data_IF_446645687499
#
_entry.id   IF_446645687499
#
_cell.length_a   1.000
_cell.length_b   1.000
_cell.length_c   1.000
_cell.angle_alpha   90.00
_cell.angle_beta   90.00
_cell.angle_gamma   90.00
#
_symmetry.space_group_name_H-M   'P 1'
#
loop_
_entity.id
_entity.type
_entity.pdbx_description
1 polymer ?
#
# COMPACT_ATOMS: atom_id res chain seq x y z
N UNK A 1 -12.11 29.91 -27.59
CA UNK A 1 -11.79 28.47 -27.22
C UNK A 1 -12.01 27.98 -26.03
N UNK A 2 -11.64 26.81 -25.70
CA UNK A 2 -12.78 26.10 -24.57
C UNK A 2 -11.18 25.98 -23.57
N UNK A 3 -11.73 25.94 -22.05
CA UNK A 3 -10.54 25.53 -21.48
C UNK A 3 -9.63 24.34 -21.58
N UNK A 4 -10.80 23.25 -22.05
CA UNK A 4 -10.48 22.03 -22.47
C UNK A 4 -8.81 21.96 -23.97
N UNK A 5 -9.18 22.90 -24.64
CA UNK A 5 -8.39 23.13 -25.71
C UNK A 5 -6.73 23.46 -25.46
N UNK A 6 -6.81 24.72 -24.33
CA UNK A 6 -5.80 25.03 -23.67
C UNK A 6 -5.50 23.85 -23.31
N UNK A 7 -6.05 22.85 -22.19
CA UNK A 7 -4.75 22.14 -21.26
C UNK A 7 -4.48 21.14 -22.31
N UNK A 8 -5.11 20.63 -22.87
CA UNK A 8 -4.30 19.24 -24.15
C UNK A 8 -3.46 19.69 -24.64
N UNK A 9 -3.45 21.24 -25.38
CA UNK A 9 -2.14 21.75 -25.83
C UNK A 9 -0.83 21.84 -24.84
N UNK A 10 -1.30 22.43 -23.84
CA UNK A 10 -0.26 22.87 -22.48
C UNK A 10 0.27 21.14 -22.18
N UNK A 11 -0.97 20.46 -22.15
CA UNK A 11 -0.50 18.70 -21.87
C UNK A 11 0.61 18.10 -22.51
N UNK A 12 0.12 18.32 -24.09
CA UNK A 12 1.07 17.61 -24.83
C UNK A 12 2.34 18.21 -24.91
N UNK A 13 2.81 19.38 -25.08
CA UNK A 13 3.76 19.92 -25.03
C UNK A 13 4.72 20.14 -23.65
N UNK A 14 4.36 19.78 -22.58
CA UNK A 14 5.04 19.10 -21.47
C UNK A 14 5.29 17.83 -21.00
N UNK A 15 4.52 16.59 -21.35
CA UNK A 15 4.94 15.59 -21.63
C UNK A 15 5.57 14.93 -22.51
N UNK A 16 5.45 15.30 -23.22
CA UNK A 16 7.47 15.38 -24.47
C UNK A 16 8.16 15.41 -24.29
N UNK A 17 8.17 16.79 -23.00
CA UNK A 17 9.44 17.29 -22.47
C UNK A 17 10.22 16.39 -21.35
N UNK A 18 9.29 15.98 -20.36
CA UNK A 18 9.19 15.81 -19.09
C UNK A 18 9.52 14.05 -19.45
N UNK A 19 9.22 13.22 -20.19
CA UNK A 19 8.78 11.97 -20.52
C UNK A 19 9.77 11.35 -21.86
N UNK A 20 10.67 12.53 -22.26
CA UNK A 20 11.29 12.18 -23.56
C UNK A 20 11.73 11.04 -23.57
N UNK A 21 12.38 10.27 -22.60
CA UNK A 21 13.07 8.83 -22.39
C UNK A 21 12.41 7.97 -22.76
N UNK A 22 12.24 6.95 -23.66
CA UNK A 22 11.36 6.03 -23.54
C UNK A 22 11.20 4.95 -22.42
N UNK A 23 9.94 5.28 -21.86
CA UNK A 23 9.95 3.99 -21.20
C UNK A 23 9.26 2.52 -21.88
N UNK A 24 9.71 1.51 -21.12
CA UNK A 24 9.33 0.40 -22.30
C UNK A 24 8.21 -0.18 -21.81
N UNK A 25 7.07 -0.13 -22.01
CA UNK A 25 5.28 -0.67 -21.26
C UNK A 25 4.43 0.05 -21.90
N UNK A 26 3.43 -1.04 -22.30
CA UNK A 26 2.05 -0.31 -22.54
C UNK A 26 1.40 0.02 -21.26
N UNK A 27 1.75 0.38 -19.89
CA UNK A 27 1.88 1.38 -19.17
C UNK A 27 2.03 2.69 -19.18
N UNK A 28 2.47 3.61 -20.05
CA UNK A 28 3.19 5.02 -20.00
C UNK A 28 3.27 5.91 -18.41
N UNK A 29 4.40 6.34 -18.61
CA UNK A 29 3.95 7.35 -17.43
C UNK A 29 3.02 8.87 -18.22
N UNK A 30 3.24 8.61 -19.35
CA UNK A 30 2.22 9.87 -20.35
C UNK A 30 0.95 9.52 -19.79
N UNK A 31 0.33 8.48 -20.16
CA UNK A 31 -0.79 7.83 -19.58
C UNK A 31 -1.36 8.26 -18.38
N UNK A 32 -1.07 8.01 -17.24
CA UNK A 32 -1.27 8.76 -15.67
C UNK A 32 -1.28 9.81 -15.78
N UNK A 33 -0.32 10.75 -16.62
CA UNK A 33 0.02 11.96 -17.05
C UNK A 33 -1.27 12.70 -17.26
N UNK A 34 -2.04 11.97 -18.41
CA UNK A 34 -3.35 12.44 -19.19
C UNK A 34 -4.33 12.56 -18.35
N UNK A 35 -4.29 11.48 -17.65
CA UNK A 35 -5.50 10.99 -16.49
C UNK A 35 -5.68 11.99 -15.40
N UNK A 36 -4.35 11.96 -14.90
CA UNK A 36 -4.23 13.26 -13.93
C UNK A 36 -4.67 14.30 -13.90
N UNK A 37 -4.22 15.00 -15.27
CA UNK A 37 -4.81 16.47 -15.69
C UNK A 37 -6.58 16.24 -16.19
N UNK A 38 -6.53 15.41 -16.28
CA UNK A 38 -8.56 15.15 -16.82
C UNK A 38 -9.00 15.08 -15.27
N UNK A 39 -8.57 14.45 -14.35
CA UNK A 39 -9.08 14.18 -13.17
C UNK A 39 -8.97 15.52 -12.59
N UNK A 40 -8.17 16.31 -12.50
CA UNK A 40 -7.81 17.70 -12.15
C UNK A 40 -8.61 18.80 -12.78
N UNK A 41 -9.03 19.31 -14.14
CA UNK A 41 -9.94 19.62 -14.41
C UNK A 41 -11.35 18.87 -14.02
N UNK A 42 -11.62 17.92 -14.16
CA UNK A 42 -13.37 17.27 -13.38
C UNK A 42 -13.31 17.67 -12.08
N UNK A 43 -12.37 17.78 -11.26
CA UNK A 43 -12.77 17.72 -9.81
C UNK A 43 -12.50 19.43 -9.18
N UNK A 44 -11.99 20.30 -10.47
CA UNK A 44 -11.78 21.67 -9.89
C UNK A 44 -13.29 22.31 -10.20
N UNK A 45 -13.40 22.99 -8.67
CA UNK A 45 -14.39 23.61 -8.04
C UNK A 45 -14.17 25.30 -8.22
N UNK A 46 -15.23 26.22 -7.95
CA UNK A 46 -15.68 27.30 -8.30
C UNK A 46 -16.00 27.53 -6.72
N UNK A 47 -14.45 28.56 -6.46
CA UNK A 47 -14.03 29.08 -5.39
C UNK A 47 -14.89 31.08 -5.41
N UNK A 48 -16.17 30.88 -5.74
CA UNK A 48 -15.96 32.43 -5.83
C UNK A 48 -15.73 33.09 -7.67
N UNK A 49 -14.87 33.28 -7.90
CA UNK A 49 -14.26 33.82 -9.41
C UNK A 49 -12.67 32.79 -9.71
N UNK A 50 -12.49 32.35 -8.52
CA UNK A 50 -11.55 31.60 -8.45
C UNK A 50 -11.61 30.13 -8.79
N UNK A 51 -11.15 29.35 -9.66
CA UNK A 51 -11.35 27.88 -10.06
C UNK A 51 -10.44 27.10 -9.07
N UNK A 52 -10.45 26.45 -7.89
CA UNK A 52 -9.53 25.67 -6.88
C UNK A 52 -9.78 24.13 -7.46
N UNK A 53 -8.68 23.86 -7.65
CA UNK A 53 -8.02 22.05 -7.93
C UNK A 53 -7.60 21.38 -6.45
N UNK A 54 -8.27 20.31 -6.43
CA UNK A 54 -7.31 19.65 -4.96
C UNK A 54 -6.08 19.20 -4.77
N UNK A 55 -5.34 19.38 -4.25
CA UNK A 55 -3.98 18.90 -4.26
C UNK A 55 -3.51 17.77 -3.86
N UNK A 56 -4.53 16.93 -3.40
CA UNK A 56 -3.80 15.44 -2.94
C UNK A 56 -4.60 14.55 -4.58
N UNK A 57 -3.70 14.08 -5.14
CA UNK A 57 -4.19 12.47 -6.01
C UNK A 57 -3.32 11.44 -6.27
N UNK A 58 -4.33 10.32 -5.66
CA UNK A 58 -3.89 8.98 -5.19
C UNK A 58 -3.98 8.19 -6.62
N UNK A 59 -2.66 7.58 -7.08
CA UNK A 59 -2.95 6.97 -8.36
C UNK A 59 -2.57 5.43 -8.03
N UNK A 60 -4.09 4.83 -8.21
CA UNK A 60 -4.13 3.34 -7.98
C UNK A 60 -4.20 2.64 -9.08
N UNK A 61 -2.92 1.51 -9.00
CA UNK A 61 -2.48 0.75 -10.33
C UNK A 61 -2.68 -0.78 -9.55
N UNK A 62 -2.47 -1.98 -10.54
CA UNK A 62 -2.85 -3.28 -10.01
C UNK A 62 -1.01 -3.43 -9.49
N UNK A 63 -0.54 -4.54 -9.07
CA UNK A 63 0.30 -4.82 -8.09
C UNK A 63 1.51 -5.31 -9.02
N UNK A 64 1.22 -5.36 -10.09
CA UNK A 64 2.05 -5.88 -11.48
C UNK A 64 2.27 -4.54 -12.39
N UNK A 65 1.90 -3.73 -12.22
CA UNK A 65 1.75 -2.32 -12.87
C UNK A 65 2.35 -1.68 -11.91
N UNK A 66 2.71 -1.79 -10.55
CA UNK A 66 2.91 -1.21 -9.11
C UNK A 66 4.50 -1.44 -9.23
N UNK A 67 4.99 -2.38 -9.46
CA UNK A 67 6.14 -3.49 -9.34
C UNK A 67 7.15 -2.94 -10.77
N UNK A 68 6.33 -2.90 -12.28
CA UNK A 68 7.19 -1.93 -12.71
C UNK A 68 7.83 -0.32 -12.56
N UNK A 69 6.87 0.35 -12.14
CA UNK A 69 7.25 1.88 -11.68
C UNK A 69 7.61 2.32 -10.64
N UNK A 70 7.67 0.74 -9.35
CA UNK A 70 8.15 1.07 -8.04
C UNK A 70 9.50 1.39 -8.00
N UNK A 71 10.14 1.21 -9.34
CA UNK A 71 11.67 1.78 -9.53
C UNK A 71 12.32 2.71 -9.21
N UNK A 72 11.16 3.66 -10.28
CA UNK A 72 11.14 5.04 -10.69
C UNK A 72 10.26 6.34 -9.82
N UNK A 73 9.28 5.46 -8.83
CA UNK A 73 8.18 5.77 -8.02
C UNK A 73 8.21 7.30 -7.60
N UNK A 74 9.87 7.61 -7.14
CA UNK A 74 9.70 8.98 -6.37
C UNK A 74 9.70 9.97 -7.40
N UNK A 75 10.65 9.50 -8.43
CA UNK A 75 10.87 10.38 -9.67
C UNK A 75 9.54 10.93 -10.26
N UNK A 76 8.71 9.83 -10.90
CA UNK A 76 7.39 9.64 -11.67
C UNK A 76 6.32 10.61 -10.90
N UNK A 77 6.17 10.60 -8.89
CA UNK A 77 5.27 11.21 -8.68
C UNK A 77 5.65 12.57 -8.49
N UNK A 78 7.02 13.03 -8.57
CA UNK A 78 7.45 14.82 -8.69
C UNK A 78 7.18 14.89 -9.88
N UNK A 79 7.61 14.28 -10.73
CA UNK A 79 7.30 15.06 -12.33
C UNK A 79 5.64 14.80 -12.53
N UNK A 80 4.61 14.32 -11.75
CA UNK A 80 3.87 14.50 -12.00
C UNK A 80 2.62 15.28 -11.58
N UNK A 81 3.35 15.51 -10.38
CA UNK A 81 3.14 17.12 -9.46
C UNK A 81 3.60 18.19 -10.27
N UNK A 82 4.47 17.98 -10.47
CA UNK A 82 5.22 19.33 -11.26
C UNK A 82 4.45 19.73 -12.48
N UNK A 83 4.05 18.34 -13.00
CA UNK A 83 3.13 18.49 -14.26
C UNK A 83 1.72 19.88 -14.22
N UNK A 84 1.07 18.72 -13.06
CA UNK A 84 -0.39 19.49 -13.12
C UNK A 84 -0.33 20.91 -12.46
N UNK A 85 1.05 21.20 -11.82
CA UNK A 85 1.18 22.19 -11.17
C UNK A 85 1.16 23.18 -12.36
N UNK A 86 1.96 22.91 -13.49
CA UNK A 86 2.46 23.66 -14.66
C UNK A 86 1.18 24.01 -15.71
N UNK A 87 0.39 22.89 -15.73
CA UNK A 87 -0.54 22.99 -16.18
C UNK A 87 -1.75 23.65 -15.94
N UNK A 88 -2.33 23.86 -14.38
CA UNK A 88 -3.29 24.39 -13.53
C UNK A 88 -2.60 26.04 -13.71
N UNK A 89 -1.33 26.27 -13.90
CA UNK A 89 -1.14 27.64 -13.67
C UNK A 89 -0.68 28.29 -15.59
N UNK A 90 -0.74 27.50 -16.44
CA UNK A 90 -1.30 28.02 -17.64
C UNK A 90 -2.41 27.90 -17.79
N UNK A 91 -3.43 27.27 -17.17
CA UNK A 91 -4.89 27.72 -17.14
C UNK A 91 -5.73 28.80 -16.12
N UNK A 92 -4.78 29.38 -15.53
CA UNK A 92 -5.22 29.81 -14.44
C UNK A 92 -6.20 29.51 -13.28
N UNK A 93 -5.86 27.69 -12.93
CA UNK A 93 -6.95 27.19 -11.87
C UNK A 93 -5.79 27.35 -10.54
N UNK A 94 -6.07 27.41 -9.32
CA UNK A 94 -5.51 27.58 -8.46
C UNK A 94 -5.41 25.90 -7.33
N UNK A 95 -4.56 25.49 -6.18
CA UNK A 95 -4.80 23.96 -5.78
C UNK A 95 -5.14 25.07 -4.45
N UNK A 96 -5.91 24.37 -3.45
CA UNK A 96 -6.36 24.74 -1.91
C UNK A 96 -4.94 23.84 -1.28
N UNK A 97 -3.86 22.84 -1.89
CA UNK A 97 -3.11 22.82 -1.28
C UNK A 97 -1.90 22.84 -2.26
N UNK A 98 -0.52 22.56 -2.33
CA UNK A 98 0.20 22.13 -3.11
C UNK A 98 0.32 20.87 -4.12
N UNK A 99 -0.02 20.85 -5.30
CA UNK A 99 -0.19 19.30 -5.39
C UNK A 99 0.48 18.25 -5.38
N UNK A 100 0.13 17.16 -4.38
CA UNK A 100 0.88 16.08 -4.40
C UNK A 100 0.79 15.06 -5.14
N UNK A 101 1.42 14.20 -5.39
CA UNK A 101 1.11 12.77 -6.20
C UNK A 101 1.48 11.72 -5.89
N UNK A 102 1.01 10.30 -5.00
CA UNK A 102 1.31 9.39 -4.69
C UNK A 102 0.47 8.32 -5.19
N UNK A 103 1.55 7.29 -5.96
CA UNK A 103 1.50 6.09 -6.60
C UNK A 103 1.41 4.69 -5.55
N UNK A 104 -0.33 3.69 -5.51
CA UNK A 104 -0.35 3.28 -4.84
C UNK A 104 -0.34 2.21 -5.62
N UNK A 105 -0.29 1.14 -4.78
CA UNK A 105 -1.05 -0.55 -5.25
C UNK A 105 -2.26 -0.90 -4.63
N UNK A 106 -3.06 -1.33 -5.46
CA UNK A 106 -4.06 -1.77 -5.58
C UNK A 106 -4.68 -3.23 -6.22
N UNK A 107 -4.64 -4.11 -5.07
CA UNK A 107 -5.65 -5.64 -5.84
C UNK A 107 -6.33 -5.58 -6.65
N UNK A 108 -7.50 -4.82 -6.37
CA UNK A 108 -8.61 -4.31 -6.39
C UNK A 108 -8.37 -3.74 -8.38
N UNK A 109 -7.39 -3.56 -8.48
CA UNK A 109 -7.16 -2.67 -9.98
C UNK A 109 -6.78 -3.27 -10.84
N UNK A 110 -7.23 -3.61 -12.08
CA UNK A 110 -6.62 -4.78 -13.10
C UNK A 110 -5.51 -4.40 -13.94
N UNK A 111 -4.71 -4.98 -14.08
CA UNK A 111 -3.72 -4.51 -14.67
C UNK A 111 -3.78 -3.96 -16.19
N UNK A 112 -3.08 -2.90 -16.41
CA UNK A 112 -3.47 -1.78 -17.55
C UNK A 112 -4.58 -0.88 -17.09
N UNK A 113 -4.97 -0.84 -16.19
CA UNK A 113 -5.76 0.05 -15.36
C UNK A 113 -5.31 0.53 -14.84
N UNK A 114 -5.65 2.62 -14.30
CA UNK A 114 -5.48 3.09 -13.05
C UNK A 114 -6.74 3.95 -12.93
N UNK A 115 -6.44 3.73 -11.57
CA UNK A 115 -7.31 4.99 -11.06
C UNK A 115 -7.23 5.89 -10.13
N UNK A 116 -8.20 6.69 -10.01
CA UNK A 116 -7.19 8.53 -9.47
C UNK A 116 -8.13 8.90 -8.37
N UNK A 117 -8.34 9.07 -7.42
CA UNK A 117 -8.72 9.91 -6.28
C UNK A 117 -7.73 11.71 -5.72
N UNK A 118 -9.16 12.21 -5.60
CA UNK A 118 -8.50 13.36 -5.32
C UNK A 118 -9.25 13.68 -3.32
N UNK A 119 -9.26 12.78 -3.03
CA UNK A 119 -9.41 12.54 -1.66
C UNK A 119 -8.14 11.79 -1.07
N UNK A 120 -7.65 12.51 -0.14
CA UNK A 120 -6.73 11.66 0.48
C UNK A 120 -7.65 10.10 0.93
N UNK A 121 -7.42 9.07 0.10
CA UNK A 121 -7.73 7.92 0.56
C UNK A 121 -6.56 7.38 0.88
N UNK A 122 -6.74 7.11 2.10
CA UNK A 122 -5.36 6.37 3.02
C UNK A 122 -4.76 5.26 1.88
N UNK A 123 -3.73 5.43 1.63
CA UNK A 123 -3.92 3.84 1.46
C UNK A 123 -4.14 2.95 2.11
N UNK A 124 -4.98 1.85 1.92
CA UNK A 124 -5.91 1.26 2.91
C UNK A 124 -5.31 0.99 4.10
N UNK A 125 -5.65 2.07 5.06
CA UNK A 125 -5.22 2.19 6.16
C UNK A 125 -3.69 1.15 6.76
N UNK A 126 -2.56 1.01 6.75
CA UNK A 126 -1.71 -0.25 7.06
C UNK A 126 -2.51 -0.97 8.11
N UNK A 127 -2.72 -2.33 7.77
CA UNK A 127 -3.75 -2.78 8.62
C UNK A 127 -2.65 -3.11 9.61
N UNK A 128 -3.59 -2.24 10.85
CA UNK A 128 -2.43 -2.40 11.88
C UNK A 128 -3.13 -4.33 12.82
N UNK A 129 -1.96 -4.78 12.62
CA UNK A 129 -2.75 -6.88 13.24
C UNK A 129 -2.05 -6.84 14.26
N UNK A 130 -2.57 -7.43 15.72
CA UNK A 130 -1.83 -7.63 16.75
C UNK A 130 -2.12 -9.47 17.14
N UNK A 131 -1.58 -9.96 17.56
CA UNK A 131 -1.52 -11.14 17.36
C UNK A 131 -2.16 -11.16 19.55
N UNK A 132 -2.99 -12.08 19.88
CA UNK A 132 -3.75 -12.73 20.65
C UNK A 132 -3.16 -13.91 21.19
N UNK A 133 -2.84 -14.20 22.44
CA UNK A 133 -3.19 -15.48 23.23
C UNK A 133 -4.90 -15.70 23.39
N UNK A 134 -5.40 -16.85 23.42
CA UNK A 134 -6.58 -17.08 22.96
C UNK A 134 -6.88 -18.04 24.11
N UNK A 135 -6.06 -19.26 24.06
CA UNK A 135 -5.76 -20.50 24.98
C UNK A 135 -4.12 -20.83 25.22
N UNK A 136 -3.65 -21.48 26.48
CA UNK A 136 -2.59 -21.67 26.25
C UNK A 136 -1.55 -21.33 27.74
N UNK A 137 0.15 -20.62 27.43
CA UNK A 137 0.86 -20.41 28.39
C UNK A 137 1.54 -19.69 27.59
N UNK A 138 1.82 -18.70 28.28
CA UNK A 138 0.67 -17.92 29.38
C UNK A 138 -0.67 -17.76 28.80
N UNK A 139 -1.62 -17.75 29.71
CA UNK A 139 -3.29 -17.71 29.66
C UNK A 139 -3.21 -16.54 28.68
N UNK A 140 -2.77 -15.41 28.48
CA UNK A 140 -2.99 -14.40 27.84
C UNK A 140 -2.04 -13.04 27.29
N UNK A 141 -1.77 -12.52 26.38
CA UNK A 141 -0.75 -11.59 25.91
C UNK A 141 -1.73 -11.16 24.48
N UNK A 142 -0.89 -9.67 24.38
CA UNK A 142 -1.27 -8.95 23.00
C UNK A 142 -0.09 -8.30 23.13
N UNK A 143 -0.17 -8.66 21.43
CA UNK A 143 1.43 -8.44 20.81
C UNK A 143 0.93 -7.63 19.62
N UNK A 144 1.57 -6.35 19.22
CA UNK A 144 1.57 -5.70 17.96
C UNK A 144 2.07 -5.89 16.90
N UNK A 145 1.72 -6.17 15.65
CA UNK A 145 2.82 -6.56 14.59
C UNK A 145 2.98 -5.87 13.69
N UNK A 146 3.63 -4.42 14.63
CA UNK A 146 4.49 -3.54 13.34
C UNK A 146 5.56 -4.06 13.41
N UNK A 147 5.86 -4.57 13.38
CA UNK A 147 7.32 -5.42 13.33
C UNK A 147 7.93 -6.85 12.78
N UNK A 148 8.78 -7.92 12.57
CA UNK A 148 9.06 -8.89 12.81
C UNK A 148 8.86 -9.48 14.26
N UNK A 149 8.32 -10.28 14.34
CA UNK A 149 7.67 -11.04 15.66
C UNK A 149 8.06 -12.12 16.02
N UNK A 150 9.13 -12.85 17.15
CA UNK A 150 9.45 -14.16 17.14
C UNK A 150 8.78 -14.89 17.92
N UNK A 151 8.22 -15.97 17.78
CA UNK A 151 7.79 -16.75 18.63
C UNK A 151 8.34 -18.02 18.99
N UNK A 152 8.12 -18.08 20.29
CA UNK A 152 8.70 -19.57 20.75
C UNK A 152 8.81 -19.28 22.44
N UNK A 153 9.37 -20.54 22.58
CA UNK A 153 9.57 -21.24 24.50
C UNK A 153 10.55 -20.71 24.84
N UNK A 154 11.85 -19.97 24.18
CA UNK A 154 12.63 -19.04 24.63
C UNK A 154 12.49 -18.03 25.09
N UNK A 155 13.35 -17.47 26.28
CA UNK A 155 13.11 -16.19 26.81
C UNK A 155 13.60 -15.09 25.83
N UNK A 156 14.22 -15.48 24.66
CA UNK A 156 15.00 -14.84 23.87
C UNK A 156 13.83 -14.39 22.59
N UNK A 157 12.69 -14.87 22.38
CA UNK A 157 11.67 -14.21 21.82
C UNK A 157 10.88 -13.30 22.27
N UNK A 158 10.14 -12.56 21.29
CA UNK A 158 9.34 -11.76 21.77
C UNK A 158 7.97 -11.80 22.22
N UNK A 159 7.57 -12.82 21.46
CA UNK A 159 6.81 -14.13 22.27
C UNK A 159 6.69 -15.04 22.76
N UNK A 160 6.93 -15.14 24.18
CA UNK A 160 7.67 -16.47 24.79
C UNK A 160 5.69 -17.29 25.18
N UNK A 161 6.28 -18.41 24.90
CA UNK A 161 5.19 -19.50 24.81
C UNK A 161 5.69 -20.33 26.25
N UNK A 162 5.65 -20.43 27.30
CA UNK A 162 5.69 -21.13 28.13
C UNK A 162 5.32 -23.00 28.13
N UNK A 163 4.64 -22.80 26.93
CA UNK A 163 4.58 -24.48 27.05
C UNK A 163 5.42 -24.93 26.43
N UNK A 164 5.52 -26.84 26.83
CA UNK A 164 6.81 -27.53 26.94
C UNK A 164 6.48 -28.43 25.01
N UNK A 165 5.92 -28.32 24.83
CA UNK A 165 5.28 -28.64 23.39
C UNK A 165 6.06 -26.93 22.23
N UNK A 166 5.88 -26.39 22.45
CA UNK A 166 6.98 -24.90 22.04
C UNK A 166 8.05 -25.33 21.43
N UNK A 167 8.67 -24.95 20.57
CA UNK A 167 10.18 -25.17 20.44
C UNK A 167 10.80 -24.12 20.65
N UNK A 168 12.10 -23.66 21.22
CA UNK A 168 12.97 -22.56 21.53
C UNK A 168 12.69 -21.55 20.45
N UNK A 169 12.95 -21.55 19.26
CA UNK A 169 12.46 -20.80 18.08
C UNK A 169 11.50 -21.85 17.60
N UNK A 170 10.17 -21.24 17.18
CA UNK A 170 9.11 -22.47 16.75
C UNK A 170 8.45 -21.26 15.54
N UNK A 171 8.49 -20.14 15.47
CA UNK A 171 7.72 -19.18 14.61
C UNK A 171 8.45 -18.12 14.79
N UNK A 172 8.17 -17.17 13.27
CA UNK A 172 7.80 -15.87 13.41
C UNK A 172 6.99 -15.24 12.15
N UNK A 173 6.47 -14.56 13.05
CA UNK A 173 5.85 -13.21 11.56
C UNK A 173 6.61 -11.98 11.13
N UNK A 174 6.55 -12.15 9.85
CA UNK A 174 7.30 -11.15 9.24
C UNK A 174 6.18 -10.30 8.47
N UNK A 175 6.08 -8.57 9.41
CA UNK A 175 4.98 -7.85 8.81
C UNK A 175 6.04 -7.24 7.86
N UNK A 176 5.53 -7.11 6.39
CA UNK A 176 6.14 -6.18 5.54
C UNK A 176 5.03 -5.42 4.96
N UNK A 177 4.99 -3.91 4.91
CA UNK A 177 4.46 -3.14 4.48
C UNK A 177 2.47 -3.71 5.06
N UNK A 178 2.38 -3.64 6.47
CA UNK A 178 0.86 -3.95 7.08
C UNK A 178 0.56 -5.20 7.16
N UNK A 179 1.23 -6.03 6.12
CA UNK A 179 0.57 -7.37 5.72
C UNK A 179 1.80 -8.67 6.83
N UNK A 180 1.43 -9.35 7.57
CA UNK A 180 1.46 -10.28 8.68
C UNK A 180 1.90 -12.08 7.85
N UNK A 181 2.92 -12.23 7.72
CA UNK A 181 3.64 -13.32 7.09
C UNK A 181 4.07 -14.56 7.99
N UNK A 182 3.59 -15.47 8.06
CA UNK A 182 4.11 -16.49 9.26
C UNK A 182 4.83 -17.43 8.49
N UNK A 183 6.20 -17.65 9.28
CA UNK A 183 6.95 -19.03 8.96
C UNK A 183 7.15 -19.67 10.21
N UNK A 184 7.31 -21.05 9.71
CA UNK A 184 7.77 -21.80 10.81
C UNK A 184 8.96 -22.05 10.46
N UNK A 185 9.30 -22.28 11.76
CA UNK A 185 10.96 -22.34 12.06
C UNK A 185 11.64 -23.71 12.54
N UNK A 186 11.21 -24.69 11.54
CA UNK A 186 11.15 -26.20 11.37
C UNK A 186 11.02 -26.14 12.68
N UNK A 187 9.33 -26.26 13.46
CA UNK A 187 9.19 -26.62 14.77
C UNK A 187 8.84 -27.93 15.27
N UNK A 188 9.26 -28.65 16.30
CA UNK A 188 9.15 -29.80 16.24
C UNK A 188 7.97 -30.35 15.91
N UNK A 189 6.98 -30.06 16.84
CA UNK A 189 5.47 -29.92 16.77
C UNK A 189 5.00 -29.60 15.34
N UNK A 190 5.05 -28.91 14.60
CA UNK A 190 4.73 -27.81 13.37
C UNK A 190 3.79 -26.64 13.80
N UNK A 191 3.95 -25.64 13.12
CA UNK A 191 2.72 -24.29 13.08
C UNK A 191 1.88 -25.10 12.44
N UNK A 192 0.21 -24.36 12.89
CA UNK A 192 -1.51 -24.87 12.60
C UNK A 192 -1.41 -23.54 12.16
N UNK A 193 -2.51 -22.96 11.09
CA UNK A 193 -3.38 -22.22 10.44
C UNK A 193 -4.66 -22.91 10.31
N UNK A 194 -5.41 -22.54 10.96
CA UNK A 194 -6.93 -22.85 10.96
C UNK A 194 -7.05 -24.44 10.64
N UNK A 195 -6.41 -25.02 11.29
CA UNK A 195 -6.24 -26.43 11.53
C UNK A 195 -5.34 -27.05 10.18
N UNK A 196 -4.39 -26.49 9.20
CA UNK A 196 -3.75 -26.75 8.47
C UNK A 196 -1.91 -26.78 8.88
N UNK A 197 -1.60 -27.58 8.98
CA UNK A 197 -0.20 -27.64 8.84
C UNK A 197 0.37 -26.17 7.73
N UNK A 198 1.42 -25.37 8.41
CA UNK A 198 2.01 -24.32 7.60
C UNK A 198 3.44 -25.12 7.28
N UNK A 199 3.85 -25.39 6.17
CA UNK A 199 4.75 -25.89 5.44
C UNK A 199 5.54 -25.02 4.89
N UNK A 200 5.24 -23.59 4.39
CA UNK A 200 5.74 -22.55 3.54
C UNK A 200 5.05 -21.33 4.55
N UNK A 201 5.96 -20.17 3.67
CA UNK A 201 5.45 -18.92 4.55
C UNK A 201 4.05 -18.57 4.11
N UNK A 202 3.50 -18.31 4.97
CA UNK A 202 2.08 -18.03 5.27
C UNK A 202 1.04 -16.66 5.14
N UNK A 203 0.51 -16.00 4.61
CA UNK A 203 -0.40 -14.71 4.72
C UNK A 203 -1.15 -14.99 5.67
N UNK A 204 -1.16 -13.90 6.45
CA UNK A 204 -2.14 -14.36 7.72
C UNK A 204 -3.43 -13.15 7.48
N UNK A 205 -4.35 -13.08 7.75
CA UNK A 205 -5.19 -11.83 7.60
C UNK A 205 -6.11 -12.11 9.23
N UNK A 206 -7.30 -11.38 9.78
CA UNK A 206 -7.96 -11.12 10.38
C UNK A 206 -8.81 -11.90 10.71
N UNK A 207 -9.02 -12.49 12.08
CA UNK A 207 -9.58 -13.96 12.44
C UNK A 207 -8.93 -15.20 12.11
N UNK A 208 -7.42 -15.00 11.12
CA UNK A 208 -6.79 -16.53 11.76
C UNK A 208 -6.41 -16.75 12.85
N UNK A 209 -6.62 -17.90 13.09
CA UNK A 209 -6.11 -19.17 14.03
C UNK A 209 -5.00 -19.84 14.13
N UNK A 210 -4.22 -19.39 14.58
CA UNK A 210 -3.16 -20.37 14.99
C UNK A 210 -2.86 -21.16 15.87
N UNK A 211 -1.99 -22.53 15.74
CA UNK A 211 -2.01 -23.56 17.02
C UNK A 211 -0.27 -23.73 16.71
N UNK A 212 0.39 -23.39 17.87
CA UNK A 212 1.59 -23.52 18.02
C UNK A 212 1.78 -24.75 19.89
N UNK A 213 2.06 -26.17 19.00
CA UNK A 213 2.11 -27.18 20.54
C UNK A 213 0.66 -27.07 21.02
N UNK A 214 0.23 -26.64 22.60
CA UNK A 214 -1.05 -26.51 23.30
C UNK A 214 -1.30 -25.40 23.19
N UNK A 215 -0.51 -24.27 22.62
CA UNK A 215 -1.44 -22.73 22.28
C UNK A 215 -1.93 -22.40 21.20
N UNK A 216 -2.82 -21.75 21.19
CA UNK A 216 -3.69 -21.00 20.54
C UNK A 216 -3.22 -19.60 20.68
N UNK A 217 -3.47 -18.95 18.81
CA UNK A 217 -3.29 -17.44 18.75
C UNK A 217 -4.07 -17.11 18.30
N UNK A 218 -4.30 -15.63 17.98
CA UNK A 218 -5.76 -15.43 16.41
C UNK A 218 -5.30 -14.50 16.33
N UNK A 219 -4.87 -13.73 15.25
CA UNK A 219 -4.60 -12.55 14.73
C UNK A 219 -5.77 -11.65 14.26
N UNK A 220 -5.98 -10.56 14.59
CA UNK A 220 -6.96 -9.26 15.15
C UNK A 220 -6.51 -8.08 14.50
N UNK A 221 -7.47 -7.48 13.61
CA UNK A 221 -7.29 -6.25 13.36
C UNK A 221 -7.65 -5.04 13.95
N UNK A 222 -6.81 -3.72 14.32
CA UNK A 222 -6.91 -3.04 15.56
C UNK A 222 -8.15 -2.62 15.06
#
# INVERSE_FOLDING_TARGET
MSLFSRIEEACASLIERAFARTFPSDLEPAHIARKLVATMEAKASHEGRTIVAPGTYTVRVSAEDFARLAAHRQYLEQEWAALIAEVARRVSIAFDEPPDVMLVEDPAVVTGAVEIDTAFTETPAAKHYRLRIVKGLPPEGIYPLDRTVAIGRSTTNDVVLTDPRVSRRHARIETSSGEPILVDLDSTNGTFVNGKRVTEPLHLSAGNVMTLGNTTLAIEEE
#
